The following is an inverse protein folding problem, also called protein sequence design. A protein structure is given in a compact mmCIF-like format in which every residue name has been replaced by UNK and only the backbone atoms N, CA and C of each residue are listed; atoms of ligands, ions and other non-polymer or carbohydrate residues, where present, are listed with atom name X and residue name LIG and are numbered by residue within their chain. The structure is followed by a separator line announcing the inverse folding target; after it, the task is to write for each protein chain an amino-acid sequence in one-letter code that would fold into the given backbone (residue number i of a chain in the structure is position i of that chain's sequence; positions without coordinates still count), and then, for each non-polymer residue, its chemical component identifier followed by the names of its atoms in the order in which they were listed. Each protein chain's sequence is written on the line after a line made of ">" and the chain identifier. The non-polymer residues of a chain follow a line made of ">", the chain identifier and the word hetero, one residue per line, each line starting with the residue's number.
data_IF_637502013944
#
_entry.id   IF_637502013944
#
_cell.length_a   1.000
_cell.length_b   1.000
_cell.length_c   1.000
_cell.angle_alpha   90.00
_cell.angle_beta   90.00
_cell.angle_gamma   90.00
#
_symmetry.space_group_name_H-M   'P 1'
#
loop_
_entity.id
_entity.type
_entity.pdbx_description
1 polymer ?
#
# COMPACT_ATOMS: atom_id res chain seq x y z
N UNK A 1 -23.07 -4.77 23.30
CA UNK A 1 -23.43 -3.32 22.21
C UNK A 1 -22.56 -3.19 21.54
N UNK A 2 -23.28 -3.78 20.40
CA UNK A 2 -22.17 -3.29 19.32
C UNK A 2 -22.38 -1.98 18.95
N UNK A 3 -20.93 -1.06 18.41
CA UNK A 3 -21.23 0.16 18.00
C UNK A 3 -22.06 0.10 16.77
N UNK A 4 -22.90 1.84 16.24
CA UNK A 4 -23.40 1.61 14.62
C UNK A 4 -22.49 1.33 13.86
N UNK A 5 -22.60 0.44 13.06
CA UNK A 5 -22.28 0.63 11.59
C UNK A 5 -22.62 1.26 10.76
N UNK A 6 -23.01 2.42 10.72
CA UNK A 6 -23.92 3.47 10.24
C UNK A 6 -23.44 4.45 9.77
N UNK A 7 -22.04 4.90 9.42
CA UNK A 7 -21.29 5.43 8.27
C UNK A 7 -20.64 4.80 7.11
N UNK A 8 -20.73 4.25 5.96
CA UNK A 8 -20.72 3.95 4.88
C UNK A 8 -18.88 3.59 4.86
N UNK A 9 -18.35 2.86 5.85
CA UNK A 9 -16.69 2.89 5.33
C UNK A 9 -16.13 2.95 4.41
N UNK A 10 -15.70 3.63 3.33
CA UNK A 10 -14.99 3.77 2.25
C UNK A 10 -13.63 3.65 1.99
N UNK A 11 -13.60 2.54 1.33
CA UNK A 11 -11.45 2.35 1.50
C UNK A 11 -10.61 3.48 1.03
N UNK A 12 -10.36 3.95 1.51
CA UNK A 12 -9.03 4.96 0.96
C UNK A 12 -7.98 4.47 1.76
N UNK A 13 -6.74 4.14 0.87
CA UNK A 13 -5.41 4.00 1.28
C UNK A 13 -4.71 5.03 1.86
N UNK A 14 -4.01 5.06 3.47
CA UNK A 14 -3.09 6.24 3.43
C UNK A 14 -1.98 5.58 4.47
N UNK A 15 -0.74 6.24 3.99
CA UNK A 15 0.43 6.20 4.76
C UNK A 15 0.59 7.14 5.87
N UNK A 16 0.85 6.35 6.92
CA UNK A 16 1.22 7.64 7.81
C UNK A 16 2.54 7.45 8.63
N UNK A 17 2.93 8.63 9.42
CA UNK A 17 4.39 9.12 9.77
C UNK A 17 3.82 9.30 11.46
N UNK A 18 4.94 8.90 12.40
CA UNK A 18 4.88 9.35 13.96
C UNK A 18 5.80 10.00 13.96
N UNK A 19 7.11 9.91 13.89
CA UNK A 19 8.31 10.49 14.31
C UNK A 19 9.17 11.38 13.33
N UNK A 20 10.05 12.44 13.73
CA UNK A 20 10.18 13.35 13.52
C UNK A 20 11.98 13.25 13.14
N UNK A 21 12.58 12.41 13.38
CA UNK A 21 13.82 12.02 13.38
C UNK A 21 14.57 10.76 12.37
N UNK A 22 13.61 9.89 11.02
CA UNK A 22 13.71 9.02 10.48
C UNK A 22 13.13 9.41 9.03
N UNK A 23 13.81 9.33 8.17
CA UNK A 23 13.14 9.62 7.14
C UNK A 23 12.19 8.43 6.28
N UNK A 24 11.19 8.31 6.44
CA UNK A 24 10.28 8.05 5.41
C UNK A 24 9.93 8.26 4.28
N UNK A 25 11.22 7.98 3.56
CA UNK A 25 10.75 7.52 2.07
C UNK A 25 9.67 6.38 2.04
N UNK A 26 8.78 6.50 1.87
CA UNK A 26 7.75 5.64 1.16
C UNK A 26 8.06 5.60 -0.14
N UNK A 27 9.94 5.16 -0.79
CA UNK A 27 10.04 4.63 -1.37
C UNK A 27 9.13 3.85 -2.16
N UNK A 28 8.31 3.96 -3.37
CA UNK A 28 7.12 3.01 -3.55
C UNK A 28 7.55 3.18 -5.39
N UNK A 29 8.20 1.84 -5.50
CA UNK A 29 8.17 1.37 -6.29
C UNK A 29 7.37 1.21 -7.58
N UNK A 30 6.46 0.20 -6.53
CA UNK A 30 4.81 0.19 -7.53
C UNK A 30 4.02 0.53 -6.14
N UNK A 31 2.46 1.26 -6.49
CA UNK A 31 1.78 1.11 -5.93
C UNK A 31 0.32 1.01 -6.79
N UNK A 32 -0.20 -0.19 -6.47
CA UNK A 32 -1.33 -0.63 -7.68
C UNK A 32 -2.28 -1.12 -6.94
N UNK A 33 -3.19 -1.02 -7.54
CA UNK A 33 -4.96 -1.61 -7.17
C UNK A 33 -5.66 -2.81 -7.86
N UNK A 34 -5.87 -3.72 -7.60
CA UNK A 34 -7.04 -4.16 -8.89
C UNK A 34 -8.10 -4.10 -8.05
N UNK A 35 -9.89 -3.65 -7.98
CA UNK A 35 -11.08 -3.47 -8.09
C UNK A 35 -12.13 -4.51 -8.26
N UNK A 36 -12.82 -5.05 -7.58
CA UNK A 36 -13.32 -6.37 -7.77
C UNK A 36 -14.52 -6.04 -9.02
N UNK A 37 -15.23 -5.03 -9.68
CA UNK A 37 -15.50 -5.24 -11.08
C UNK A 37 -14.54 -6.15 -12.39
N UNK A 38 -13.05 -6.15 -11.72
CA UNK A 38 -12.68 -7.64 -12.87
C UNK A 38 -11.73 -8.53 -12.29
N UNK A 39 -12.14 -8.70 -10.71
CA UNK A 39 -11.48 -10.06 -10.06
C UNK A 39 -11.96 -11.43 -10.57
N UNK A 40 -13.68 -10.75 -11.21
CA UNK A 40 -14.83 -12.92 -11.16
C UNK A 40 -13.96 -12.77 -12.74
N UNK A 41 -13.49 -11.67 -13.43
CA UNK A 41 -13.44 -12.81 -14.85
C UNK A 41 -12.45 -13.92 -15.55
N UNK A 42 -11.60 -13.69 -14.75
CA UNK A 42 -10.45 -14.54 -15.11
C UNK A 42 -9.63 -16.00 -14.99
N UNK A 43 -10.61 -16.62 -14.04
CA UNK A 43 -10.59 -17.74 -12.82
C UNK A 43 -11.12 -18.90 -14.66
N UNK A 44 -10.56 -19.11 -15.78
CA UNK A 44 -11.30 -20.27 -16.26
C UNK A 44 -10.45 -21.03 -17.56
N UNK A 45 -9.48 -21.90 -17.19
CA UNK A 45 -8.66 -23.15 -17.95
C UNK A 45 -8.54 -22.59 -19.17
N UNK A 46 -6.88 -23.03 -19.66
CA UNK A 46 -7.00 -24.22 -19.85
C UNK A 46 -5.27 -24.84 -20.54
N UNK A 47 -4.59 -25.71 -19.94
CA UNK A 47 -3.45 -25.80 -20.62
C UNK A 47 -3.51 -26.86 -21.91
N UNK A 48 -2.56 -26.08 -22.55
CA UNK A 48 -1.52 -26.45 -23.68
C UNK A 48 0.10 -26.35 -24.04
N UNK A 49 0.76 -27.56 -23.63
CA UNK A 49 2.31 -28.07 -23.71
C UNK A 49 2.76 -28.03 -25.51
N UNK A 50 3.57 -26.80 -25.64
CA UNK A 50 4.17 -27.13 -26.79
C UNK A 50 5.86 -26.71 -26.12
N UNK A 51 6.62 -27.57 -26.11
CA UNK A 51 7.84 -27.04 -25.70
C UNK A 51 8.91 -26.73 -27.23
N UNK A 52 8.88 -25.48 -27.23
CA UNK A 52 9.82 -25.09 -28.34
C UNK A 52 11.20 -24.71 -27.67
N UNK A 53 12.38 -25.21 -27.96
CA UNK A 53 13.67 -25.03 -27.02
C UNK A 53 14.57 -23.88 -28.08
N UNK A 54 13.70 -22.82 -27.00
CA UNK A 54 14.38 -20.86 -27.94
C UNK A 54 15.73 -20.93 -26.99
N UNK A 55 17.04 -20.11 -27.69
CA UNK A 55 18.03 -19.82 -26.34
C UNK A 55 17.66 -18.53 -26.17
N UNK A 56 17.25 -18.90 -25.16
CA UNK A 56 16.66 -17.57 -24.02
C UNK A 56 18.28 -16.71 -23.57
N UNK A 57 18.35 -15.26 -24.92
CA UNK A 57 18.45 -14.20 -24.55
C UNK A 57 17.40 -13.51 -24.12
N UNK A 58 17.32 -13.68 -22.50
CA UNK A 58 16.30 -12.90 -21.88
C UNK A 58 17.06 -11.24 -21.34
N UNK A 59 16.30 -10.46 -22.51
CA UNK A 59 16.81 -9.41 -22.05
C UNK A 59 16.20 -9.34 -20.86
N UNK A 60 16.68 -8.56 -19.55
CA UNK A 60 16.78 -7.74 -18.72
C UNK A 60 15.76 -7.18 -18.88
N UNK A 61 14.35 -7.03 -18.61
CA UNK A 61 13.75 -5.72 -18.72
C UNK A 61 13.42 -5.27 -17.64
N UNK A 62 14.39 -4.47 -17.31
CA UNK A 62 13.87 -3.62 -16.35
C UNK A 62 12.72 -3.05 -16.16
N UNK A 63 12.25 -3.48 -14.82
CA UNK A 63 10.33 -3.31 -15.13
C UNK A 63 10.73 -1.97 -14.36
N UNK A 64 10.43 -0.75 -15.42
CA UNK A 64 10.34 0.64 -15.01
C UNK A 64 9.28 1.04 -13.64
N UNK A 65 9.85 1.55 -13.40
CA UNK A 65 9.19 1.45 -11.65
C UNK A 65 7.83 2.56 -11.85
N UNK A 66 6.79 2.31 -10.94
CA UNK A 66 5.56 3.33 -11.11
C UNK A 66 5.01 3.03 -12.74
N UNK A 67 4.56 1.68 -13.36
CA UNK A 67 4.43 1.51 -14.66
C UNK A 67 3.68 0.01 -14.52
N UNK A 68 2.68 0.29 -14.86
CA UNK A 68 1.85 -1.31 -15.17
C UNK A 68 2.68 -2.02 -16.50
N UNK A 69 2.26 -2.99 -16.05
CA UNK A 69 3.00 -4.21 -17.32
C UNK A 69 1.84 -4.13 -18.18
N UNK A 70 1.90 -4.48 -19.52
CA UNK A 70 0.75 -5.13 -20.03
C UNK A 70 0.10 -6.08 -19.34
N UNK A 71 0.81 -6.78 -18.98
CA UNK A 71 -0.29 -8.25 -18.27
C UNK A 71 -1.06 -7.41 -16.73
N UNK A 72 -0.50 -6.86 -15.92
CA UNK A 72 -0.99 -6.18 -14.75
C UNK A 72 -2.24 -5.02 -15.10
N UNK A 73 -2.35 -4.44 -16.45
CA UNK A 73 -3.05 -3.70 -17.18
C UNK A 73 -4.39 -4.52 -17.48
N UNK A 74 -4.13 -5.73 -18.34
CA UNK A 74 -4.79 -6.52 -18.49
C UNK A 74 -5.61 -7.78 -17.58
N UNK A 75 -5.02 -7.51 -16.08
CA UNK A 75 -5.61 -8.19 -14.82
C UNK A 75 -6.57 -7.65 -14.24
N UNK A 76 -6.38 -5.97 -15.01
CA UNK A 76 -7.72 -4.71 -14.23
C UNK A 76 -6.95 -3.98 -13.03
N UNK A 77 -5.68 -3.89 -13.00
CA UNK A 77 -4.43 -3.22 -12.18
C UNK A 77 -4.97 -1.76 -12.06
N UNK A 78 -4.84 -0.79 -11.30
CA UNK A 78 -4.46 0.51 -11.36
C UNK A 78 -3.34 1.05 -11.07
N UNK A 79 -2.73 1.50 -11.57
CA UNK A 79 -1.48 2.50 -10.84
C UNK A 79 -2.03 3.95 -9.94
N UNK A 80 -1.87 3.75 -8.72
CA UNK A 80 -1.88 4.94 -7.31
C UNK A 80 -1.28 5.99 -7.44
N UNK A 81 -0.04 5.56 -8.20
CA UNK A 81 1.51 6.48 -7.94
C UNK A 81 2.21 6.57 -9.25
N UNK A 82 2.26 7.78 -10.28
CA UNK A 82 3.00 7.67 -10.95
C UNK A 82 4.33 7.98 -11.27
N UNK A 83 5.29 7.99 -9.90
CA UNK A 83 6.61 8.11 -9.75
C UNK A 83 6.59 9.53 -9.83
N UNK A 84 5.73 10.22 -10.16
CA UNK A 84 6.14 12.04 -10.43
C UNK A 84 5.49 13.27 -10.01
N UNK A 85 4.39 12.23 -9.61
CA UNK A 85 3.11 13.67 -8.75
C UNK A 85 2.65 12.83 -7.93
N UNK A 86 1.49 13.89 -6.95
CA UNK A 86 0.70 13.49 -5.87
C UNK A 86 -0.41 13.64 -6.28
N UNK A 87 -0.79 13.04 -7.82
CA UNK A 87 -1.94 12.79 -8.17
C UNK A 87 -2.75 12.29 -7.87
N UNK A 88 -4.34 11.92 -7.52
CA UNK A 88 -4.84 11.18 -6.85
C UNK A 88 -4.77 10.77 -5.33
N UNK A 89 -3.85 11.59 -5.18
CA UNK A 89 -3.35 11.56 -3.10
C UNK A 89 -3.69 12.83 -2.56
N UNK A 90 -4.13 12.84 -1.23
CA UNK A 90 -4.60 14.46 -0.51
C UNK A 90 -4.07 14.26 1.00
N UNK A 91 -2.98 14.87 1.28
CA UNK A 91 -2.50 15.10 2.60
C UNK A 91 -3.62 15.73 3.42
N UNK A 92 -2.97 14.86 4.52
CA UNK A 92 -4.39 14.67 5.97
C UNK A 92 -3.71 15.05 7.47
N UNK A 93 -4.21 16.22 8.24
CA UNK A 93 -3.15 16.74 9.30
C UNK A 93 -2.18 17.18 8.54
N UNK A 94 -1.23 17.61 9.80
CA UNK A 94 -0.10 18.27 9.70
C UNK A 94 0.89 18.02 8.86
N UNK A 95 1.25 16.98 8.75
CA UNK A 95 2.48 16.37 7.65
C UNK A 95 2.33 16.87 6.30
N UNK A 96 3.59 17.33 5.22
CA UNK A 96 3.52 17.86 4.37
C UNK A 96 4.50 16.77 3.79
N UNK A 97 3.93 16.15 1.99
CA UNK A 97 4.36 15.23 1.48
C UNK A 97 4.76 15.59 0.02
N UNK A 98 5.88 15.05 -0.16
CA UNK A 98 6.81 15.21 -1.52
C UNK A 98 6.73 14.15 -2.62
N UNK A 99 6.65 14.57 -3.77
CA UNK A 99 7.78 13.52 -4.68
C UNK A 99 9.37 13.56 -4.74
N UNK A 100 9.81 12.54 -4.05
CA UNK A 100 11.13 11.81 -4.28
C UNK A 100 11.69 10.96 -4.99
N UNK A 101 12.99 10.97 -5.74
CA UNK A 101 13.93 9.92 -6.21
C UNK A 101 12.32 9.09 -6.93
N UNK A 102 11.43 9.32 -7.59
CA UNK A 102 10.09 8.54 -7.90
C UNK A 102 9.25 7.86 -6.72
N UNK A 103 9.22 8.61 -5.87
CA UNK A 103 8.91 8.30 -4.51
C UNK A 103 7.92 9.42 -3.92
N UNK A 104 6.38 8.76 -2.81
CA UNK A 104 6.50 9.54 -1.86
C UNK A 104 6.91 9.47 -0.75
N UNK A 105 7.31 10.35 -0.46
CA UNK A 105 8.06 10.79 0.86
C UNK A 105 7.39 12.05 1.74
N UNK A 106 7.30 11.74 3.14
CA UNK A 106 6.75 12.67 3.93
C UNK A 106 8.18 13.57 4.38
N UNK A 107 8.05 15.27 4.30
CA UNK A 107 8.76 15.91 4.21
C UNK A 107 9.10 15.72 6.23
N UNK A 108 10.47 15.23 6.22
CA UNK A 108 11.05 15.68 7.48
C UNK A 108 10.17 16.90 8.46
N UNK A 109 10.17 16.89 9.96
CA UNK A 109 9.91 17.92 10.93
C UNK A 109 8.58 18.50 10.07
N UNK A 110 7.76 18.12 9.28
CA UNK A 110 6.35 18.63 9.09
C UNK A 110 5.56 18.30 10.36
N UNK A 111 5.70 17.76 11.03
CA UNK A 111 4.43 17.00 12.06
C UNK A 111 3.80 15.74 11.62
N UNK A 112 3.15 15.32 11.91
CA UNK A 112 2.26 13.74 12.06
C UNK A 112 1.07 13.93 11.03
N UNK A 113 1.05 13.04 10.44
CA UNK A 113 -0.02 13.32 9.56
C UNK A 113 -0.19 12.12 8.56
N UNK A 114 -0.95 11.84 7.82
CA UNK A 114 -1.47 11.04 6.62
C UNK A 114 -1.38 11.56 5.20
N UNK A 115 -0.99 10.61 4.40
CA UNK A 115 -1.91 11.09 2.81
C UNK A 115 -2.44 10.19 2.58
N UNK A 116 -3.54 10.63 1.70
CA UNK A 116 -4.81 9.46 1.64
C UNK A 116 -5.02 9.25 -0.15
N UNK A 117 -5.71 8.35 -0.59
CA UNK A 117 -6.26 8.57 -2.00
C UNK A 117 -7.47 9.36 -1.57
N UNK A 118 -7.56 10.36 -3.19
CA UNK A 118 -8.97 10.98 -3.48
C UNK A 118 -9.91 9.73 -3.93
N UNK A 119 -9.79 8.78 -4.26
CA UNK A 119 -10.64 7.56 -4.78
C UNK A 119 -11.25 6.93 -3.24
N UNK A 120 -12.19 5.87 -3.57
CA UNK A 120 -12.80 4.83 -2.91
C UNK A 120 -13.00 3.82 -2.93
N UNK A 121 -12.22 2.75 -2.39
CA UNK A 121 -12.31 1.37 -2.98
C UNK A 121 -13.06 0.63 -2.57
N UNK A 122 -13.83 -0.56 -2.91
CA UNK A 122 -14.36 -1.81 -2.08
C UNK A 122 -13.60 -2.77 -1.95
N UNK A 123 -13.97 -3.97 -2.49
CA UNK A 123 -12.96 -5.25 -2.40
C UNK A 123 -12.17 -4.78 -2.75
N UNK A 124 -10.73 -4.95 -2.57
CA UNK A 124 -9.52 -4.52 -3.58
C UNK A 124 -8.20 -5.59 -3.29
N UNK A 125 -7.11 -6.00 -3.93
CA UNK A 125 -6.43 -5.87 -3.55
C UNK A 125 -4.99 -5.19 -3.99
N UNK A 126 -3.75 -4.69 -3.00
CA UNK A 126 -3.32 -4.08 -3.09
C UNK A 126 -1.80 -4.23 -2.84
N UNK A 127 -1.11 -3.51 -3.74
CA UNK A 127 0.62 -4.01 -3.78
C UNK A 127 1.04 -2.69 -3.66
N UNK A 128 2.18 -2.30 -2.09
CA UNK A 128 2.67 -1.30 -1.96
C UNK A 128 3.75 -1.57 -1.62
N UNK A 129 5.14 -1.32 -2.49
CA UNK A 129 6.43 -1.33 -2.37
C UNK A 129 7.05 0.18 -0.92
N UNK A 130 7.65 -0.33 -0.03
CA UNK A 130 8.03 1.16 0.86
C UNK A 130 9.45 0.28 1.11
N UNK A 131 10.19 1.67 1.68
CA UNK A 131 11.96 1.48 2.64
C UNK A 131 11.61 2.19 4.08
N UNK A 132 12.35 1.57 4.99
CA UNK A 132 12.75 2.53 6.10
C UNK A 132 13.32 2.59 6.63
N UNK A 133 13.49 3.63 7.35
CA UNK A 133 15.21 3.44 7.97
C UNK A 133 14.65 2.96 9.98
N UNK A 134 15.93 2.58 10.40
CA UNK A 134 15.57 2.36 11.72
C UNK A 134 14.46 2.89 12.65
N UNK A 135 14.39 4.07 12.65
CA UNK A 135 13.31 4.83 13.22
C UNK A 135 12.14 5.08 12.89
N UNK A 136 11.73 5.09 11.66
CA UNK A 136 10.48 5.05 11.28
C UNK A 136 9.43 4.26 11.70
N UNK A 137 8.19 4.94 11.82
CA UNK A 137 7.02 4.18 12.09
C UNK A 137 5.94 4.96 11.46
N UNK A 138 5.65 4.09 11.01
CA UNK A 138 4.15 3.84 9.60
C UNK A 138 3.64 2.99 9.40
N UNK A 139 2.41 3.20 8.45
CA UNK A 139 1.83 1.99 8.02
C UNK A 139 0.71 2.49 7.23
N UNK A 140 -0.12 1.44 6.35
CA UNK A 140 -0.56 1.67 5.29
C UNK A 140 -2.10 1.28 5.59
N UNK A 141 -3.00 2.33 6.07
CA UNK A 141 -4.26 2.43 6.56
C UNK A 141 -5.44 1.76 5.28
N UNK A 142 -6.06 0.98 5.61
CA UNK A 142 -7.19 0.52 4.94
C UNK A 142 -8.25 0.58 5.47
N UNK A 143 -9.76 0.61 4.48
CA UNK A 143 -11.18 0.27 4.61
C UNK A 143 -11.42 2.22 5.60
N UNK A 144 -10.80 3.10 5.13
CA UNK A 144 -10.46 4.16 6.18
C UNK A 144 -11.68 5.18 5.44
N UNK A 145 -12.76 5.43 6.97
CA UNK A 145 -13.41 6.85 6.22
C UNK A 145 -12.93 8.30 5.39
N UNK A 146 -13.96 8.32 4.16
CA UNK A 146 -13.74 9.23 3.14
C UNK A 146 -13.47 10.68 4.18
N UNK A 147 -13.99 11.13 5.03
CA UNK A 147 -14.21 12.37 5.89
C UNK A 147 -14.17 12.35 7.71
N UNK A 148 -13.16 13.13 7.92
CA UNK A 148 -13.32 12.86 9.44
C UNK A 148 -11.66 12.56 9.86
N UNK A 149 -11.56 11.82 11.41
CA UNK A 149 -10.38 11.31 11.56
C UNK A 149 -10.71 10.11 11.36
N UNK A 150 -9.36 9.26 11.01
CA UNK A 150 -8.85 8.32 11.03
C UNK A 150 -8.40 7.44 11.99
N UNK A 151 -9.02 5.98 12.50
CA UNK A 151 -8.79 5.88 14.23
C UNK A 151 -8.65 4.14 13.98
N UNK A 152 -7.73 3.71 14.94
CA UNK A 152 -8.03 2.27 15.04
C UNK A 152 -9.67 1.76 14.93
N UNK A 153 -10.12 2.40 15.33
CA UNK A 153 -12.06 2.13 15.47
C UNK A 153 -12.53 2.01 14.14
N UNK A 154 -12.06 2.56 13.35
CA UNK A 154 -12.61 2.91 11.73
C UNK A 154 -12.01 3.02 10.48
N UNK A 155 -10.71 2.42 10.85
CA UNK A 155 -9.61 1.20 9.69
C UNK A 155 -8.87 0.38 10.21
N UNK A 156 -8.25 -0.14 10.01
CA UNK A 156 -7.31 -1.13 9.58
C UNK A 156 -5.73 -0.58 9.65
N UNK A 157 -4.94 -0.73 10.21
CA UNK A 157 -3.86 -0.50 10.21
C UNK A 157 -2.61 -1.42 9.61
N UNK A 158 -2.29 -1.22 8.51
CA UNK A 158 -0.62 -2.52 8.50
C UNK A 158 0.09 -2.09 9.19
N UNK A 159 0.97 -2.63 9.62
CA UNK A 159 2.13 -1.44 10.72
C UNK A 159 3.78 -1.68 9.80
N UNK A 160 3.64 -0.31 9.96
CA UNK A 160 5.49 -0.48 9.72
C UNK A 160 6.31 0.55 10.35
N UNK A 161 6.96 -0.74 11.23
CA UNK A 161 7.62 -0.41 12.49
C UNK A 161 8.07 -1.51 13.37
N UNK A 162 9.68 -2.24 13.08
CA UNK A 162 9.89 -3.09 13.11
C UNK A 162 10.49 -3.39 14.64
N UNK A 163 10.76 -1.98 15.53
CA UNK A 163 10.94 -2.34 16.76
C UNK A 163 9.61 -2.67 17.97
N UNK A 164 8.16 -1.96 17.01
CA UNK A 164 6.98 -2.43 17.95
C UNK A 164 6.85 -3.37 18.52
N UNK A 165 6.98 -3.08 19.86
CA UNK A 165 6.72 -4.49 20.40
C UNK A 165 5.13 -5.50 20.69
N UNK A 166 4.37 -4.97 19.98
CA UNK A 166 3.30 -5.62 20.30
C UNK A 166 2.61 -5.87 18.94
N UNK A 167 2.78 -5.04 18.04
CA UNK A 167 2.22 -4.67 16.81
C UNK A 167 3.90 -4.73 15.72
N UNK A 168 4.69 -5.05 15.74
CA UNK A 168 5.35 -5.13 14.21
C UNK A 168 5.16 -5.25 13.14
N UNK A 169 6.60 -4.96 12.03
CA UNK A 169 5.75 -4.27 10.73
C UNK A 169 4.92 -5.75 10.27
N UNK A 170 4.22 -5.53 9.27
CA UNK A 170 2.71 -6.93 8.65
C UNK A 170 2.17 -6.85 9.35
N UNK A 171 2.17 -6.57 10.45
CA UNK A 171 0.83 -6.89 11.76
C UNK A 171 -0.05 -5.75 11.55
N UNK A 172 -1.48 -6.32 11.97
CA UNK A 172 -2.59 -5.46 11.62
C UNK A 172 -3.02 -5.04 13.02
N UNK A 173 -2.30 -3.90 13.19
CA UNK A 173 -2.75 -3.65 14.29
C UNK A 173 -4.12 -3.69 15.60
N UNK A 174 -3.99 -3.79 16.64
CA UNK A 174 -5.22 -4.18 17.64
C UNK A 174 -5.81 -5.98 17.36
N UNK A 175 -5.69 -6.55 16.06
CA UNK A 175 -6.58 -7.69 15.27
C UNK A 175 -5.30 -8.88 15.27
N UNK A 176 -4.90 -8.92 14.35
CA UNK A 176 -4.02 -9.47 13.70
C UNK A 176 -2.15 -9.55 14.37
N UNK A 177 -1.59 -10.21 15.17
CA UNK A 177 -0.21 -10.22 14.82
C UNK A 177 0.51 -10.96 13.84
N UNK A 178 1.46 -10.41 13.36
CA UNK A 178 2.45 -11.14 12.40
C UNK A 178 3.38 -12.54 13.23
N UNK A 179 3.53 -13.52 12.39
CA UNK A 179 4.17 -14.66 13.51
C UNK A 179 5.42 -14.67 13.16
N UNK A 180 6.14 -13.91 12.62
CA UNK A 180 7.57 -14.00 11.89
C UNK A 180 8.01 -12.62 12.00
N UNK A 181 9.18 -11.97 12.48
CA UNK A 181 9.50 -10.47 12.32
C UNK A 181 10.40 -10.67 11.10
N UNK A 182 9.76 -9.48 9.86
CA UNK A 182 10.38 -9.40 9.10
C UNK A 182 11.12 -8.39 9.78
N UNK A 183 13.08 -8.29 8.83
CA UNK A 183 13.87 -7.34 8.54
C UNK A 183 13.57 -6.24 7.52
N UNK A 184 13.05 -5.33 7.76
CA UNK A 184 12.39 -4.56 6.78
C UNK A 184 13.29 -3.20 6.61
N UNK A 185 14.12 -2.47 7.56
CA UNK A 185 14.97 -1.79 7.80
C UNK A 185 16.15 -1.90 6.62
N UNK A 186 16.48 -0.63 5.56
CA UNK A 186 17.44 -0.59 5.29
C UNK A 186 17.33 -1.33 3.64
N UNK A 187 16.05 -1.88 3.60
CA UNK A 187 16.07 -2.20 1.92
C UNK A 187 14.43 -2.05 1.88
N UNK A 188 13.90 -2.66 0.58
CA UNK A 188 12.54 -2.45 -0.19
C UNK A 188 12.59 -3.58 0.31
N UNK A 189 10.94 -3.09 0.17
CA UNK A 189 9.98 -4.37 0.73
C UNK A 189 8.58 -3.84 0.48
N UNK A 190 7.58 -5.29 0.14
CA UNK A 190 6.31 -5.41 -0.86
C UNK A 190 5.11 -5.93 0.45
N UNK A 191 4.31 -4.77 0.66
CA UNK A 191 3.08 -5.14 1.15
C UNK A 191 2.14 -5.64 0.35
N UNK A 192 1.64 -7.10 0.08
CA UNK A 192 0.70 -7.96 -0.79
C UNK A 192 -0.43 -7.59 -0.05
N UNK A 193 -1.69 -6.97 0.11
CA UNK A 193 -2.82 -6.62 0.55
C UNK A 193 -4.35 -6.76 -0.09
N UNK A 194 -5.03 -8.00 0.60
CA UNK A 194 -6.58 -8.52 0.15
C UNK A 194 -7.04 -7.65 1.01
N UNK A 195 -8.15 -6.86 0.65
CA UNK A 195 -9.24 -6.76 1.53
C UNK A 195 -10.72 -7.35 0.81
N UNK A 196 -11.21 -8.37 1.88
CA UNK A 196 -12.13 -8.66 0.71
C UNK A 196 -13.38 -8.84 1.73
N UNK A 197 -14.37 -8.65 1.78
CA UNK A 197 -15.87 -8.69 2.27
C UNK A 197 -16.76 -7.50 3.03
N UNK A 198 -17.20 -8.02 3.96
CA UNK A 198 -17.81 -6.48 4.86
C UNK A 198 -17.14 -5.14 5.42
N UNK A 199 -17.68 -4.13 5.15
CA UNK A 199 -17.00 -3.26 6.31
C UNK A 199 -17.77 -2.08 5.88
#
# INVERSE_FOLDING_TARGET
>A
VSPPIGGRCHSAISFYQLNAAGIIETESHNIFIASEKDVERNMTRRAALVVLVVCWFSPVVSAQHNMLTGAEEADGWTLLFDGASLNGWSPRLDARWEVTDDTISAVEESGRGLIATTASYGNFHLTVDFWIDETANSGVFIRCPREGPITQGNAFEVNIYDPHDSWPTGSVNEIAKIQTMPHTTGQWNTFDITADGDH
#
